data_IF_671289715066
#
_entry.id   IF_671289715066
#
_cell.length_a   1.000
_cell.length_b   1.000
_cell.length_c   1.000
_cell.angle_alpha   90.00
_cell.angle_beta   90.00
_cell.angle_gamma   90.00
#
_symmetry.space_group_name_H-M   'P 1'
#
loop_
_entity.id
_entity.type
_entity.pdbx_description
1 polymer ?
#
# COMPACT_ATOMS: atom_id res chain seq x y z
N UNK A 1 -11.20 -27.57 0.45
CA UNK A 1 -10.03 -27.20 -0.88
C UNK A 1 -9.22 -25.83 -0.04
N UNK A 2 -7.59 -26.58 0.30
CA UNK A 2 -6.88 -25.96 1.45
C UNK A 2 -6.84 -24.36 0.69
N UNK A 3 -6.76 -23.39 1.48
CA UNK A 3 -6.72 -22.04 0.95
C UNK A 3 -5.03 -21.51 1.07
N UNK A 4 -4.52 -22.40 0.11
CA UNK A 4 -3.05 -21.61 0.42
C UNK A 4 -3.03 -19.77 0.93
N UNK A 5 -2.51 -19.86 2.25
CA UNK A 5 -2.42 -18.47 2.71
C UNK A 5 -0.97 -17.84 2.47
N UNK A 6 -0.68 -17.56 1.33
CA UNK A 6 0.60 -16.33 0.99
C UNK A 6 0.18 -15.27 1.77
N UNK A 7 1.51 -14.96 2.59
CA UNK A 7 1.55 -13.93 3.28
C UNK A 7 2.24 -12.68 3.08
N UNK A 8 1.42 -11.31 2.38
CA UNK A 8 2.30 -10.31 1.89
C UNK A 8 2.52 -9.51 2.92
N UNK A 9 3.91 -8.61 3.35
CA UNK A 9 4.21 -7.85 3.87
C UNK A 9 4.12 -6.25 3.03
N UNK A 10 3.00 -5.37 3.80
CA UNK A 10 2.74 -4.33 2.66
C UNK A 10 3.41 -2.73 3.29
N UNK A 11 4.34 -2.38 2.91
CA UNK A 11 4.50 -0.93 3.34
C UNK A 11 4.29 0.28 2.39
N UNK A 12 2.80 1.48 3.31
CA UNK A 12 2.77 2.17 2.37
C UNK A 12 3.78 3.40 2.93
N UNK A 13 4.19 4.39 2.12
CA UNK A 13 4.64 5.53 2.76
C UNK A 13 4.03 6.82 1.36
N UNK A 14 3.66 7.89 2.41
CA UNK A 14 3.05 9.05 1.66
C UNK A 14 4.93 9.62 1.45
N UNK A 15 4.09 9.96 0.02
CA UNK A 15 6.21 10.81 -0.70
C UNK A 15 5.31 12.06 -0.81
N UNK A 16 4.43 12.40 -1.57
CA UNK A 16 3.95 14.00 -1.39
C UNK A 16 2.42 14.15 -1.21
N UNK A 17 2.07 15.31 -0.60
CA UNK A 17 0.98 15.77 -0.20
C UNK A 17 0.24 17.18 -0.94
N UNK A 18 -0.74 17.17 -1.47
CA UNK A 18 -1.28 18.22 -3.09
C UNK A 18 -0.31 18.39 -3.25
N UNK A 19 0.68 17.46 -4.11
CA UNK A 19 1.30 17.68 -5.29
C UNK A 19 3.00 18.74 -4.22
N UNK A 20 3.13 18.73 -3.06
CA UNK A 20 4.45 19.00 -2.81
C UNK A 20 4.74 17.93 -2.27
N UNK A 21 6.18 17.40 -2.52
CA UNK A 21 7.14 16.29 -2.59
C UNK A 21 7.47 16.32 -0.83
N UNK A 22 7.37 15.62 -0.01
CA UNK A 22 7.93 15.34 1.39
C UNK A 22 9.26 15.10 1.15
N UNK A 23 10.04 15.87 2.02
CA UNK A 23 11.46 15.73 2.31
C UNK A 23 11.83 14.33 2.72
N UNK A 24 11.23 13.47 3.13
CA UNK A 24 11.52 12.48 3.85
C UNK A 24 9.82 11.44 3.63
N UNK A 25 9.58 10.51 3.04
CA UNK A 25 8.50 9.40 2.86
C UNK A 25 8.21 9.73 4.61
N UNK A 26 6.91 9.48 4.73
CA UNK A 26 5.85 9.27 5.66
C UNK A 26 5.34 7.67 5.68
N UNK A 27 5.86 7.01 6.92
CA UNK A 27 5.43 5.81 6.98
C UNK A 27 3.72 5.69 7.14
N UNK A 28 2.90 5.89 6.22
CA UNK A 28 1.13 5.58 6.55
C UNK A 28 0.98 4.54 7.11
N UNK A 29 1.73 3.78 6.93
CA UNK A 29 0.94 1.87 7.00
C UNK A 29 2.52 1.14 7.18
N UNK A 30 2.76 0.78 8.24
CA UNK A 30 3.96 -0.71 8.73
C UNK A 30 3.18 -1.88 8.12
N UNK A 31 3.48 -2.65 7.80
CA UNK A 31 4.31 -4.00 7.05
C UNK A 31 2.69 -4.82 8.22
N UNK A 32 1.62 -4.71 7.13
CA UNK A 32 0.47 -5.86 7.51
C UNK A 32 0.75 -7.27 6.76
N UNK A 33 1.02 -8.64 7.30
CA UNK A 33 0.77 -9.82 7.04
C UNK A 33 -0.90 -10.13 6.12
N UNK A 34 -0.92 -9.43 5.40
CA UNK A 34 -2.06 -9.51 4.28
C UNK A 34 -2.43 -11.18 4.38
N UNK A 35 -3.32 -12.09 4.91
CA UNK A 35 -3.08 -13.40 3.91
C UNK A 35 -4.58 -13.15 2.61
N UNK A 36 -4.03 -13.81 1.79
CA UNK A 36 -4.31 -13.29 0.25
C UNK A 36 -4.63 -14.87 -0.57
N UNK A 37 -5.91 -15.03 -1.33
CA UNK A 37 -6.28 -16.02 -1.61
C UNK A 37 -6.27 -15.70 -2.76
N UNK A 38 -6.07 -14.28 -3.68
CA UNK A 38 -6.03 -13.85 -5.22
C UNK A 38 -5.04 -12.72 -5.50
N UNK A 39 -4.12 -12.63 -6.28
CA UNK A 39 -3.53 -12.25 -7.12
C UNK A 39 -3.42 -10.80 -6.37
N UNK A 40 -4.20 -9.68 -6.39
CA UNK A 40 -4.33 -8.57 -5.77
C UNK A 40 -4.99 -8.21 -4.32
N UNK A 41 -4.44 -7.44 -3.89
CA UNK A 41 -4.10 -7.20 -2.40
C UNK A 41 -4.99 -5.51 -2.52
N UNK A 42 -6.01 -5.22 -1.44
CA UNK A 42 -6.58 -4.09 -1.42
C UNK A 42 -6.52 -3.60 -0.17
N UNK A 43 -5.77 -2.40 0.38
CA UNK A 43 -5.84 -1.60 1.85
C UNK A 43 -6.15 -0.14 1.67
N UNK A 44 -6.90 0.12 2.84
CA UNK A 44 -7.78 1.51 2.91
C UNK A 44 -6.47 2.31 3.57
N UNK A 45 -6.21 3.99 2.79
CA UNK A 45 -5.53 4.64 2.98
C UNK A 45 -6.00 5.73 3.24
N UNK A 46 -6.40 6.75 4.09
CA UNK A 46 -7.03 7.35 4.30
C UNK A 46 -8.59 7.30 4.35
N UNK A 47 -8.95 5.76 4.57
CA UNK A 47 -10.89 5.86 3.98
C UNK A 47 -10.93 5.50 2.71
N UNK A 48 -9.78 5.64 1.88
CA UNK A 48 -9.94 5.09 0.09
C UNK A 48 -8.90 3.87 0.07
N UNK A 49 -9.77 3.12 -0.27
CA UNK A 49 -9.46 1.77 -1.14
C UNK A 49 -8.87 1.71 -1.72
N UNK A 50 -7.54 1.16 -1.89
CA UNK A 50 -5.78 1.43 -2.92
C UNK A 50 -5.56 -0.28 -3.24
N UNK A 51 -5.52 -0.85 -4.38
CA UNK A 51 -5.43 -2.22 -5.03
C UNK A 51 -4.33 -2.28 -5.68
N UNK A 52 -3.76 -3.40 -5.23
CA UNK A 52 -2.45 -3.59 -6.24
C UNK A 52 -1.77 -5.08 -5.72
N UNK A 53 -1.04 -5.73 -6.92
CA UNK A 53 -0.23 -6.76 -6.83
C UNK A 53 0.31 -7.29 -6.00
N UNK A 54 0.52 -8.85 -5.61
CA UNK A 54 1.50 -8.48 -4.40
C UNK A 54 2.62 -10.07 -5.22
N UNK A 55 3.87 -9.86 -5.14
CA UNK A 55 4.35 -8.84 -4.83
C UNK A 55 4.26 -7.42 -5.82
N UNK A 56 4.93 -6.43 -5.07
CA UNK A 56 4.84 -5.36 -5.85
C UNK A 56 5.95 -4.28 -5.26
N UNK A 57 6.98 -3.67 -6.17
CA UNK A 57 8.21 -3.15 -5.91
C UNK A 57 7.59 -1.39 -6.25
N UNK A 58 8.03 -0.44 -5.66
CA UNK A 58 7.65 0.92 -6.08
C UNK A 58 6.58 1.14 -6.41
N UNK A 59 5.10 0.68 -6.73
CA UNK A 59 3.60 0.93 -6.63
C UNK A 59 3.40 2.16 -6.17
N UNK A 60 3.10 3.02 -7.43
CA UNK A 60 2.77 4.53 -6.51
C UNK A 60 1.02 4.59 -7.10
N UNK A 61 0.58 5.29 -6.16
CA UNK A 61 -1.11 6.10 -6.17
C UNK A 61 -1.41 7.18 -5.51
N UNK A 62 -2.29 7.55 -5.87
CA UNK A 62 -2.73 8.86 -5.44
C UNK A 62 -4.09 8.88 -4.96
N UNK A 63 -4.33 8.77 -3.42
CA UNK A 63 -5.35 9.25 -2.75
C UNK A 63 -6.13 10.20 -2.54
N UNK A 64 -7.55 10.63 -2.19
CA UNK A 64 -7.87 12.06 -1.79
C UNK A 64 -7.72 11.70 -0.13
N UNK A 65 -7.69 12.81 0.38
CA UNK A 65 -7.62 12.73 1.89
C UNK A 65 -8.21 13.64 2.52
N UNK A 66 -8.89 13.75 3.48
CA UNK A 66 -9.47 15.17 4.71
C UNK A 66 -8.69 15.94 4.09
N UNK A 67 -7.07 15.76 3.98
CA UNK A 67 -5.80 16.82 4.59
C UNK A 67 -5.58 17.43 2.81
N UNK A 68 -5.62 16.68 2.03
CA UNK A 68 -5.36 16.99 0.24
C UNK A 68 -5.17 15.85 -0.11
N UNK A 69 -4.99 16.00 -1.17
CA UNK A 69 -3.77 14.63 -2.53
C UNK A 69 -2.65 14.10 -1.64
N UNK A 70 -3.16 12.94 -1.48
CA UNK A 70 -1.41 11.92 -1.36
C UNK A 70 -1.10 10.94 -2.09
N UNK A 71 0.12 11.18 -2.48
CA UNK A 71 1.03 10.56 -3.09
C UNK A 71 1.43 9.46 -1.97
N UNK A 72 1.20 8.04 -2.71
CA UNK A 72 1.65 6.57 -2.01
C UNK A 72 2.80 5.72 -2.72
N UNK A 73 3.54 5.47 -2.15
CA UNK A 73 4.67 4.73 -2.15
C UNK A 73 4.33 3.14 -1.67
N UNK A 74 3.87 2.00 -2.02
CA UNK A 74 3.73 0.78 -2.26
C UNK A 74 4.88 -0.26 -2.02
N UNK A 75 5.19 -0.75 -1.15
CA UNK A 75 6.27 -1.87 -1.80
C UNK A 75 5.54 -3.10 -0.93
N UNK A 76 5.11 -4.21 -1.60
CA UNK A 76 4.85 -4.84 -1.04
C UNK A 76 5.70 -6.51 -1.53
N UNK A 77 6.07 -7.54 -0.52
CA UNK A 77 6.53 -8.27 -0.43
C UNK A 77 5.96 -9.56 -0.03
N UNK A 78 6.00 -10.32 -0.93
CA UNK A 78 5.46 -11.79 -0.95
C UNK A 78 6.71 -12.74 0.15
N UNK A 79 5.79 -13.30 1.35
CA UNK A 79 6.49 -13.77 2.11
C UNK A 79 5.67 -15.14 1.83
N UNK A 80 7.19 -16.54 1.82
CA UNK A 80 6.91 -17.47 1.92
C UNK A 80 6.89 -18.75 2.29
#
# INVERSE_FOLDING_TARGET
MGLVFGACAVTVEITAVDGQDLPQPVVAFEAQLIRFGEEDITVSVFGTPVTFPCPATDFTATVDSPFGSAALRINAEQLQ
#
